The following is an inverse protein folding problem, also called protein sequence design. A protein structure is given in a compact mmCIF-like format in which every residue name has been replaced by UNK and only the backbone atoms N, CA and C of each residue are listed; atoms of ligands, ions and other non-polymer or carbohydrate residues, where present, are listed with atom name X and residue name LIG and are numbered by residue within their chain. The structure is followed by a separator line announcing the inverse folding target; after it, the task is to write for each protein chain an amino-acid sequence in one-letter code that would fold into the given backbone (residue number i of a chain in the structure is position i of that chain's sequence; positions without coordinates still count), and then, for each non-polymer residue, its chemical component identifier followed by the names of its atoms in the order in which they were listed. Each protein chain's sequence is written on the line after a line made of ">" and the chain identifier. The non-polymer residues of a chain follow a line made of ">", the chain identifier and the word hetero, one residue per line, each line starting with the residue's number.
data_IF_552611777537
#
_entry.id   IF_552611777537
#
_cell.length_a   1.000
_cell.length_b   1.000
_cell.length_c   1.000
_cell.angle_alpha   90.00
_cell.angle_beta   90.00
_cell.angle_gamma   90.00
#
_symmetry.space_group_name_H-M   'P 1'
#
loop_
_entity.id
_entity.type
_entity.pdbx_description
1 polymer ?
#
# COMPACT_ATOMS: atom_id res chain seq x y z
N UNK A 1 -8.88 8.88 -1.12
CA UNK A 1 -8.39 8.39 0.44
C UNK A 1 -6.81 9.46 0.56
N UNK A 2 -6.92 10.10 1.57
CA UNK A 2 -6.00 11.02 1.96
C UNK A 2 -4.61 9.68 2.57
N UNK A 3 -3.24 10.18 2.19
CA UNK A 3 -1.73 9.56 3.07
C UNK A 3 -2.08 9.11 4.65
N UNK A 4 -2.83 10.21 5.50
CA UNK A 4 -2.97 10.08 6.65
C UNK A 4 -4.61 8.90 7.00
N UNK A 5 -5.00 8.81 6.26
CA UNK A 5 -6.04 7.82 6.51
C UNK A 5 -5.59 6.28 6.14
N UNK A 6 -4.71 6.48 4.63
CA UNK A 6 -4.04 5.00 4.54
C UNK A 6 -3.11 4.85 5.48
N UNK A 7 -2.31 5.94 6.09
CA UNK A 7 -1.59 5.47 7.39
C UNK A 7 -1.94 4.89 9.13
N UNK A 8 -3.56 5.67 9.05
CA UNK A 8 -4.29 5.22 10.03
C UNK A 8 -4.44 3.60 10.08
N UNK A 9 -4.98 2.95 8.51
CA UNK A 9 -5.76 1.73 8.49
C UNK A 9 -4.01 0.79 8.47
N UNK A 10 -3.34 1.31 7.72
CA UNK A 10 -2.43 0.13 7.07
C UNK A 10 -0.46 0.36 7.77
N UNK A 11 -0.51 1.49 8.72
CA UNK A 11 0.51 1.93 9.58
C UNK A 11 1.26 2.95 8.49
N UNK A 12 2.35 3.42 9.45
CA UNK A 12 3.15 3.76 8.60
C UNK A 12 4.20 3.03 7.35
N UNK A 13 4.02 3.34 6.02
CA UNK A 13 4.76 2.97 5.34
C UNK A 13 6.35 2.36 5.01
N UNK A 14 6.96 1.51 5.19
CA UNK A 14 8.30 0.80 5.46
C UNK A 14 9.04 1.97 4.77
N UNK A 15 8.86 2.30 3.48
CA UNK A 15 9.47 2.65 2.58
C UNK A 15 8.73 4.13 1.98
N UNK A 16 9.20 5.45 2.30
CA UNK A 16 8.96 6.64 1.31
C UNK A 16 9.99 7.07 0.37
N UNK A 17 10.09 7.50 -1.00
CA UNK A 17 10.78 7.66 -1.93
C UNK A 17 11.43 9.57 -1.42
N UNK A 18 13.02 9.38 -0.89
CA UNK A 18 12.82 11.12 -0.40
C UNK A 18 13.06 11.91 -1.52
N UNK A 19 12.81 11.67 -2.70
CA UNK A 19 13.03 12.63 -3.90
C UNK A 19 11.33 12.67 -4.14
N UNK A 20 10.88 11.55 -4.39
CA UNK A 20 9.06 10.81 -4.70
C UNK A 20 8.09 10.52 -3.57
N UNK A 21 7.83 11.57 -2.72
CA UNK A 21 6.79 11.48 -1.80
C UNK A 21 5.35 10.69 -2.54
N UNK A 22 5.14 10.61 -3.53
CA UNK A 22 4.29 10.42 -3.77
C UNK A 22 4.23 8.79 -3.79
N UNK A 23 4.76 7.96 -3.45
CA UNK A 23 5.01 6.57 -3.55
C UNK A 23 5.30 6.07 -2.45
N UNK A 24 4.66 5.04 -1.92
CA UNK A 24 4.59 4.26 -0.81
C UNK A 24 4.39 2.61 -0.90
N UNK A 25 5.51 2.18 -0.19
CA UNK A 25 5.76 0.65 -0.30
C UNK A 25 5.33 0.13 1.27
N UNK A 26 4.50 -1.29 1.47
CA UNK A 26 4.28 -1.75 2.06
C UNK A 26 4.40 -3.56 1.66
N UNK A 27 5.35 -4.41 2.38
CA UNK A 27 5.57 -5.51 2.01
C UNK A 27 5.69 -6.35 3.00
N UNK A 28 4.35 -7.28 3.05
CA UNK A 28 3.62 -8.13 4.29
C UNK A 28 4.37 -9.38 3.88
N UNK A 29 5.43 -9.56 5.05
CA UNK A 29 5.88 -10.59 5.28
C UNK A 29 5.87 -11.45 6.24
N UNK A 30 5.04 -12.89 5.77
CA UNK A 30 4.15 -13.99 7.27
C UNK A 30 5.49 -15.40 6.51
N UNK A 31 5.74 -15.74 7.45
CA UNK A 31 6.34 -17.04 7.70
C UNK A 31 5.67 -18.13 8.70
N UNK A 32 5.11 -19.05 8.56
CA UNK A 32 4.21 -19.92 9.41
C UNK A 32 5.03 -20.96 9.70
N UNK A 33 5.94 -21.03 11.16
CA UNK A 33 6.83 -21.60 11.23
C UNK A 33 8.18 -22.05 10.42
N UNK A 34 7.98 -22.97 9.85
CA UNK A 34 9.15 -23.36 9.09
C UNK A 34 8.94 -23.40 7.80
N UNK A 35 8.06 -23.12 6.90
CA UNK A 35 7.60 -23.02 5.98
C UNK A 35 8.50 -21.76 5.18
N UNK A 36 8.17 -21.50 3.49
CA UNK A 36 8.71 -21.22 3.16
C UNK A 36 7.74 -19.38 3.11
N UNK A 37 8.46 -18.29 3.33
CA UNK A 37 8.18 -17.25 3.34
C UNK A 37 7.06 -16.69 2.48
N UNK A 38 5.82 -16.35 2.72
CA UNK A 38 4.60 -15.71 2.04
C UNK A 38 5.30 -14.18 2.03
N UNK A 39 5.31 -13.83 0.70
CA UNK A 39 5.56 -12.66 0.77
C UNK A 39 4.71 -12.00 -0.33
N UNK A 40 3.88 -10.64 0.41
CA UNK A 40 3.13 -9.97 -0.56
C UNK A 40 3.51 -8.33 -1.06
N UNK A 41 3.35 -7.99 -1.92
CA UNK A 41 3.67 -6.29 -2.06
C UNK A 41 2.82 -5.79 -2.56
N UNK A 42 2.88 -4.45 -2.13
CA UNK A 42 1.55 -3.46 -1.98
C UNK A 42 2.31 -1.81 -2.33
N UNK A 43 2.21 -1.53 -3.57
CA UNK A 43 2.10 0.08 -3.91
C UNK A 43 1.44 0.73 -3.73
N UNK A 44 1.30 2.10 -2.98
CA UNK A 44 0.55 2.77 -3.42
C UNK A 44 0.99 4.18 -4.18
N UNK A 45 -0.19 5.00 -5.11
CA UNK A 45 0.49 6.13 -5.44
C UNK A 45 -0.61 7.16 -5.41
N UNK A 46 0.30 8.11 -4.71
CA UNK A 46 -0.41 9.66 -4.80
C UNK A 46 -0.46 10.38 -5.36
N UNK A 47 -1.54 11.39 -5.81
CA UNK A 47 -1.30 12.94 -6.37
C UNK A 47 -2.17 13.90 -5.64
N UNK A 48 -1.72 14.56 -5.32
CA UNK A 48 -2.35 15.99 -4.94
C UNK A 48 -3.02 15.77 -3.44
N UNK A 49 -2.36 14.94 -2.46
CA UNK A 49 -2.73 14.29 -1.40
C UNK A 49 -3.88 13.65 -1.47
N UNK A 50 -3.99 12.38 -2.29
CA UNK A 50 -4.73 11.51 -2.60
C UNK A 50 -4.64 10.51 -3.23
N UNK A 51 -5.02 9.07 -2.49
CA UNK A 51 -4.48 7.91 -3.18
C UNK A 51 -5.19 8.04 -4.46
N UNK A 52 -5.06 7.55 -5.47
CA UNK A 52 -4.96 7.94 -7.16
C UNK A 52 -4.80 6.02 -7.32
N UNK A 53 -3.79 5.32 -7.02
CA UNK A 53 -3.52 4.17 -7.68
C UNK A 53 -2.79 3.04 -6.62
N UNK A 54 -3.23 1.87 -7.03
CA UNK A 54 -3.19 0.53 -6.14
C UNK A 54 -2.32 -0.29 -6.87
N UNK A 55 -1.58 -0.82 -6.60
CA UNK A 55 -1.04 -1.87 -7.43
C UNK A 55 -0.31 -3.37 -6.12
N UNK A 56 0.33 -4.38 -7.06
CA UNK A 56 0.35 -5.18 -6.11
C UNK A 56 -0.31 -6.70 -6.05
N UNK A 57 0.43 -7.40 -4.55
CA UNK A 57 -0.28 -9.02 -4.88
C UNK A 57 -1.77 -8.78 -4.13
N UNK A 58 -2.50 -7.45 -3.69
CA UNK A 58 -3.25 -7.56 -3.15
C UNK A 58 -4.69 -7.08 -4.43
N UNK A 59 -5.76 -8.10 -4.69
CA UNK A 59 -6.65 -7.54 -5.19
C UNK A 59 -7.49 -6.33 -4.93
N UNK A 60 -7.39 -5.79 -5.33
CA UNK A 60 -8.76 -4.50 -5.66
C UNK A 60 -10.25 -4.78 -5.22
N UNK A 61 -10.50 -4.51 -4.15
CA UNK A 61 -12.12 -4.71 -4.16
C UNK A 61 -13.00 -3.79 -4.96
N UNK A 62 -13.69 -4.39 -5.33
CA UNK A 62 -15.25 -3.69 -6.39
C UNK A 62 -15.62 -1.80 -5.95
N UNK A 63 -15.38 -2.00 -4.98
CA UNK A 63 -15.88 -0.71 -3.74
C UNK A 63 -14.86 0.32 -4.13
N UNK A 64 -13.87 -0.28 -3.87
CA UNK A 64 -12.64 1.15 -3.96
C UNK A 64 -12.53 1.94 -5.64
N UNK A 65 -13.43 1.56 -6.74
CA UNK A 65 -13.57 2.02 -7.81
C UNK A 65 -14.25 2.73 -8.12
N UNK A 66 -15.18 2.94 -6.87
CA UNK A 66 -16.49 3.91 -7.37
C UNK A 66 -17.07 5.24 -6.97
N UNK A 67 -15.94 6.12 -6.58
CA UNK A 67 -15.73 8.11 -6.81
C UNK A 67 -14.61 8.40 -6.91
N UNK A 68 -14.82 8.69 -8.44
CA UNK A 68 -13.86 9.07 -8.77
C UNK A 68 -14.36 10.04 -10.31
#
# INVERSE_FOLDING_TARGET
>A
MTPEQVRFILGTPMLVDPFDASRWYYVHYLREGWSDPKIENLTLLFANGVLVDMQGDFKRSASFSQNF
#
